data_IF_117573284268
#
_entry.id   IF_117573284268
#
_cell.length_a   1.000
_cell.length_b   1.000
_cell.length_c   1.000
_cell.angle_alpha   90.00
_cell.angle_beta   90.00
_cell.angle_gamma   90.00
#
_symmetry.space_group_name_H-M   'P 1'
#
loop_
_entity.id
_entity.type
_entity.pdbx_description
1 polymer ?
#
# COMPACT_ATOMS: atom_id res chain seq x y z
N UNK A 1 -0.67 -11.51 16.14
CA UNK A 1 0.22 -11.14 17.09
C UNK A 1 0.24 -12.73 17.62
N UNK A 2 1.85 -13.04 18.09
CA UNK A 2 1.81 -14.29 18.70
C UNK A 2 2.22 -13.59 19.54
N UNK A 3 1.66 -14.84 20.54
CA UNK A 3 1.06 -14.86 22.05
C UNK A 3 2.64 -15.36 22.80
N UNK A 4 3.19 -16.22 22.22
CA UNK A 4 4.58 -17.21 23.09
C UNK A 4 5.47 -16.54 22.04
N UNK A 5 6.54 -16.13 21.54
CA UNK A 5 7.24 -16.55 20.63
C UNK A 5 8.29 -17.93 20.98
N UNK A 6 8.53 -18.66 20.06
CA UNK A 6 9.30 -19.75 20.28
C UNK A 6 10.39 -19.81 20.67
N UNK A 7 11.02 -18.63 20.40
CA UNK A 7 12.31 -17.98 20.69
C UNK A 7 12.91 -16.85 20.63
N UNK A 8 14.31 -16.32 20.90
CA UNK A 8 14.42 -15.54 21.00
C UNK A 8 15.60 -14.47 20.37
N UNK A 9 14.46 -13.23 19.59
CA UNK A 9 14.98 -12.10 18.30
C UNK A 9 16.22 -12.02 18.86
N UNK A 10 16.86 -12.13 17.89
CA UNK A 10 18.18 -11.49 17.40
C UNK A 10 18.24 -9.84 17.08
N UNK A 11 18.62 -8.60 17.54
CA UNK A 11 18.80 -7.49 17.24
C UNK A 11 19.80 -6.96 16.23
N UNK A 12 20.27 -6.56 14.80
CA UNK A 12 21.05 -6.25 14.81
C UNK A 12 20.94 -4.65 14.46
N UNK A 13 21.87 -3.78 15.34
CA UNK A 13 21.10 -2.06 15.24
C UNK A 13 22.07 -1.37 13.77
N UNK A 14 22.85 -1.99 13.36
CA UNK A 14 23.54 -1.44 12.30
C UNK A 14 22.71 -1.56 10.58
N UNK A 15 21.48 -2.40 10.85
CA UNK A 15 20.88 -2.48 9.50
C UNK A 15 19.72 -1.44 9.70
N UNK A 16 18.95 -0.72 8.30
CA UNK A 16 17.86 0.22 8.26
C UNK A 16 16.63 -0.64 9.15
N UNK A 17 16.67 -1.85 9.17
CA UNK A 17 15.09 -2.47 9.85
C UNK A 17 15.58 -2.94 10.71
N UNK A 18 14.06 -2.74 11.98
CA UNK A 18 14.42 -3.05 13.55
C UNK A 18 14.61 -4.86 13.09
N UNK A 19 15.45 -5.76 13.50
CA UNK A 19 15.62 -6.57 13.68
C UNK A 19 16.09 -7.25 12.19
N UNK A 20 16.80 -8.38 12.42
CA UNK A 20 17.29 -8.81 10.82
C UNK A 20 16.53 -10.00 10.75
N UNK A 21 16.69 -10.76 11.15
CA UNK A 21 15.07 -11.62 11.56
C UNK A 21 14.34 -12.08 12.48
N UNK A 22 13.05 -12.04 12.19
CA UNK A 22 12.05 -12.42 13.21
C UNK A 22 11.71 -14.29 13.61
N UNK A 23 12.66 -14.44 14.77
CA UNK A 23 13.20 -15.77 15.15
C UNK A 23 11.84 -16.82 14.72
N UNK A 24 10.92 -16.66 14.85
CA UNK A 24 9.43 -16.97 14.41
C UNK A 24 9.69 -17.38 12.72
N UNK A 25 10.27 -16.69 11.87
CA UNK A 25 10.11 -17.66 10.98
C UNK A 25 11.03 -18.74 10.69
N UNK A 26 12.17 -19.09 11.77
CA UNK A 26 13.11 -20.06 11.43
C UNK A 26 12.13 -21.40 11.90
N UNK A 27 11.02 -21.47 12.38
CA UNK A 27 9.92 -22.55 12.91
C UNK A 27 9.28 -22.84 11.36
N UNK A 28 9.09 -23.56 10.66
CA UNK A 28 8.81 -23.85 9.42
C UNK A 28 7.48 -24.07 9.27
N UNK A 29 6.78 -24.28 9.92
CA UNK A 29 5.36 -24.15 10.26
C UNK A 29 4.67 -22.44 9.78
N UNK A 30 5.37 -21.48 10.68
CA UNK A 30 4.70 -20.15 10.88
C UNK A 30 5.66 -19.29 9.80
N UNK A 31 7.02 -19.65 9.62
CA UNK A 31 7.88 -19.47 8.14
C UNK A 31 6.52 -19.20 7.15
N UNK A 32 6.37 -20.63 6.83
CA UNK A 32 5.66 -20.81 5.78
C UNK A 32 4.39 -20.00 5.52
N UNK A 33 3.11 -20.51 7.18
CA UNK A 33 2.02 -19.34 7.20
C UNK A 33 2.69 -17.88 6.29
N UNK A 34 3.47 -17.60 6.99
CA UNK A 34 3.83 -15.88 7.33
C UNK A 34 4.63 -15.66 5.45
N UNK A 35 5.09 -16.03 4.92
CA UNK A 35 5.85 -16.29 3.35
C UNK A 35 4.93 -16.49 2.87
N UNK A 36 3.92 -17.59 2.75
CA UNK A 36 2.99 -18.24 1.56
C UNK A 36 1.40 -17.07 1.86
N UNK A 37 1.06 -17.50 3.00
CA UNK A 37 -0.58 -16.89 3.06
C UNK A 37 -0.82 -15.32 3.41
N UNK A 38 0.54 -14.81 3.92
CA UNK A 38 0.42 -13.23 4.60
C UNK A 38 0.95 -12.81 3.26
N UNK A 39 1.94 -13.24 2.86
CA UNK A 39 2.66 -12.53 1.75
C UNK A 39 2.36 -12.96 0.24
N UNK A 40 2.41 -13.90 -0.52
CA UNK A 40 2.16 -14.42 -1.36
C UNK A 40 0.88 -14.20 -1.89
N UNK A 41 0.13 -15.26 -1.65
CA UNK A 41 -1.42 -14.87 -1.89
C UNK A 41 -2.02 -14.19 -2.10
N UNK A 42 -2.04 -12.97 -1.17
CA UNK A 42 -1.98 -11.54 -1.28
C UNK A 42 -2.34 -10.75 -2.36
N UNK A 43 -0.25 -11.17 -2.16
CA UNK A 43 -0.16 -10.10 -3.76
C UNK A 43 -0.41 -10.67 -5.38
N UNK A 44 -0.60 -12.54 -5.25
CA UNK A 44 -1.33 -13.00 -6.71
C UNK A 44 -2.60 -12.19 -6.53
N UNK A 45 -3.58 -12.24 -5.45
CA UNK A 45 -5.38 -12.10 -5.49
C UNK A 45 -4.89 -10.34 -6.29
N UNK A 46 -4.47 -9.32 -5.61
CA UNK A 46 -4.16 -8.26 -5.81
C UNK A 46 -3.65 -8.07 -7.04
N UNK A 47 -2.35 -8.28 -7.80
CA UNK A 47 -2.21 -8.42 -8.91
C UNK A 47 -3.15 -9.15 -10.17
N UNK A 48 -4.12 -10.20 -9.59
CA UNK A 48 -5.14 -10.70 -10.70
C UNK A 48 -6.72 -9.89 -10.46
N UNK A 49 -6.79 -9.14 -9.28
CA UNK A 49 -8.01 -8.77 -9.22
C UNK A 49 -7.78 -7.05 -10.23
N UNK A 50 -6.17 -6.36 -10.12
CA UNK A 50 -6.08 -5.32 -10.73
C UNK A 50 -5.73 -5.53 -11.89
N UNK A 51 -5.60 -6.57 -12.61
CA UNK A 51 -5.77 -7.02 -14.17
C UNK A 51 -7.04 -7.01 -14.48
N UNK A 52 -8.08 -7.70 -13.55
CA UNK A 52 -9.84 -7.57 -14.14
C UNK A 52 -10.21 -6.06 -14.34
N UNK A 53 -9.50 -5.34 -12.85
CA UNK A 53 -10.23 -4.55 -13.04
C UNK A 53 -9.95 -3.72 -14.28
N UNK A 54 -9.14 -3.52 -15.11
CA UNK A 54 -8.49 -2.62 -16.19
C UNK A 54 -8.77 -3.67 -17.29
N UNK A 55 -8.79 -4.68 -17.12
CA UNK A 55 -9.68 -5.24 -18.90
C UNK A 55 -11.04 -4.83 -18.38
N UNK A 56 -11.66 -5.18 -17.21
CA UNK A 56 -13.44 -4.55 -17.60
C UNK A 56 -13.72 -3.25 -17.57
N UNK A 57 -12.89 -1.85 -17.26
CA UNK A 57 -12.70 -1.16 -17.57
C UNK A 57 -12.17 -0.54 -18.94
N UNK A 58 -11.69 -1.03 -19.69
CA UNK A 58 -11.22 -1.22 -21.05
C UNK A 58 -12.06 -1.43 -22.03
N UNK A 59 -13.06 -2.91 -21.63
CA UNK A 59 -13.99 -3.02 -22.42
C UNK A 59 -15.54 -1.87 -21.80
N UNK A 60 -15.69 -1.45 -21.14
CA UNK A 60 -16.69 -0.93 -20.65
C UNK A 60 -16.38 0.70 -21.15
N UNK A 61 -15.48 1.26 -21.78
CA UNK A 61 -14.68 2.26 -22.11
C UNK A 61 -15.44 1.94 -23.53
N UNK A 62 -15.31 0.61 -24.29
CA UNK A 62 -15.97 0.61 -25.73
C UNK A 62 -17.04 0.26 -25.96
N UNK A 63 -18.02 0.25 -24.96
CA UNK A 63 -19.14 -0.26 -24.99
C UNK A 63 -19.72 1.11 -24.56
N UNK A 64 -19.89 1.59 -23.94
CA UNK A 64 -20.30 2.89 -23.56
C UNK A 64 -20.01 4.12 -23.79
N UNK A 65 -20.29 4.69 -24.59
CA UNK A 65 -20.07 5.84 -24.73
C UNK A 65 -20.71 7.03 -24.07
N UNK A 66 -20.55 7.01 -22.44
CA UNK A 66 -21.09 7.81 -21.70
C UNK A 66 -20.01 9.16 -20.88
N UNK A 67 -19.87 9.28 -21.67
CA UNK A 67 -18.58 10.81 -21.18
C UNK A 67 -18.81 10.83 -19.21
N UNK A 68 -20.10 11.00 -18.88
CA UNK A 68 -20.44 11.95 -17.41
C UNK A 68 -19.90 10.16 -16.15
N UNK A 69 -19.91 9.23 -16.69
CA UNK A 69 -20.19 8.06 -16.53
C UNK A 69 -18.61 7.63 -16.02
N UNK A 70 -18.32 8.02 -17.17
CA UNK A 70 -16.69 7.72 -17.22
C UNK A 70 -16.16 8.34 -16.43
N UNK A 71 -15.91 9.71 -16.71
CA UNK A 71 -15.21 10.73 -15.43
C UNK A 71 -15.05 10.12 -14.30
N UNK A 72 -16.21 9.58 -13.43
CA UNK A 72 -16.69 9.18 -12.46
C UNK A 72 -15.60 7.83 -12.30
N UNK A 73 -15.98 6.80 -13.15
CA UNK A 73 -15.48 5.75 -12.86
C UNK A 73 -13.73 5.66 -13.31
N UNK A 74 -13.29 6.24 -14.34
CA UNK A 74 -12.12 6.64 -14.72
C UNK A 74 -10.98 7.16 -13.44
N UNK A 75 -11.94 7.98 -12.38
CA UNK A 75 -11.12 8.52 -11.30
C UNK A 75 -10.65 7.50 -10.26
N UNK A 76 -11.72 6.97 -10.03
CA UNK A 76 -11.84 5.31 -9.54
C UNK A 76 -10.75 4.38 -9.55
N UNK A 77 -10.97 4.26 -10.99
CA UNK A 77 -9.93 2.80 -11.49
C UNK A 77 -8.66 3.52 -11.14
N UNK A 78 -8.31 4.88 -11.88
CA UNK A 78 -6.75 5.21 -11.56
C UNK A 78 -6.00 5.54 -10.03
N UNK A 79 -7.03 5.77 -9.42
CA UNK A 79 -6.77 5.41 -8.40
C UNK A 79 -6.59 4.08 -7.22
N UNK A 80 -7.40 2.81 -7.84
CA UNK A 80 -6.92 1.64 -7.79
C UNK A 80 -5.99 1.19 -7.84
N UNK A 81 -5.50 1.74 -9.07
CA UNK A 81 -4.33 0.99 -10.12
C UNK A 81 -3.19 2.15 -9.45
N UNK A 82 -3.31 3.22 -8.81
CA UNK A 82 -2.09 3.62 -8.38
C UNK A 82 -1.84 2.60 -6.90
N UNK A 83 -2.77 2.87 -6.30
CA UNK A 83 -2.61 1.84 -4.79
C UNK A 83 -2.20 0.77 -5.21
N UNK A 84 -2.78 -0.48 -6.50
CA UNK A 84 -2.41 -1.60 -7.02
C UNK A 84 -0.38 -1.77 -7.18
N UNK A 85 -0.24 -0.69 -8.23
CA UNK A 85 1.58 0.05 -8.78
C UNK A 85 2.50 0.17 -7.30
N UNK A 86 1.41 0.62 -6.28
CA UNK A 86 2.42 1.40 -5.22
C UNK A 86 2.64 -0.45 -4.19
N UNK A 87 1.76 -0.77 -4.34
CA UNK A 87 1.90 -2.79 -3.31
C UNK A 87 2.79 -3.30 -4.16
N UNK A 88 2.56 -3.08 -5.50
CA UNK A 88 3.15 -4.50 -6.39
C UNK A 88 4.83 -3.75 -6.36
N UNK A 89 5.39 -2.50 -6.60
CA UNK A 89 6.50 -2.19 -6.82
C UNK A 89 7.51 -2.45 -5.58
N UNK A 90 6.59 -2.41 -4.06
CA UNK A 90 7.31 -2.89 -2.90
C UNK A 90 7.32 -4.12 -2.64
N UNK A 91 6.62 -5.03 -3.42
CA UNK A 91 6.55 -6.53 -2.59
C UNK A 91 6.71 -7.41 -4.02
N UNK A 92 6.64 -7.19 -5.40
CA UNK A 92 7.13 -7.78 -6.22
C UNK A 92 8.87 -8.10 -6.16
N UNK A 93 10.04 -6.86 -5.40
CA UNK A 93 10.97 -7.54 -5.41
C UNK A 93 11.08 -8.57 -3.99
N UNK A 94 10.26 -8.43 -3.31
CA UNK A 94 10.06 -9.35 -2.53
C UNK A 94 10.34 -10.38 -2.34
N UNK A 95 8.81 -10.52 -3.13
CA UNK A 95 8.61 -11.96 -3.47
C UNK A 95 9.30 -12.84 -4.37
N UNK A 96 10.17 -11.93 -5.60
CA UNK A 96 11.17 -12.80 -6.34
C UNK A 96 12.21 -13.01 -5.50
N UNK A 97 12.48 -12.58 -4.87
CA UNK A 97 13.78 -13.12 -3.49
C UNK A 97 13.58 -14.46 -2.80
N UNK A 98 12.08 -13.72 -2.30
CA UNK A 98 12.02 -15.58 -1.29
C UNK A 98 11.30 -16.43 -2.63
N UNK A 99 10.65 -16.69 -3.60
CA UNK A 99 10.64 -17.49 -4.42
C UNK A 99 11.88 -18.10 -5.13
N UNK A 100 13.07 -17.07 -5.41
CA UNK A 100 14.16 -17.50 -5.46
C UNK A 100 15.25 -18.26 -4.17
N UNK A 101 14.97 -18.30 -3.35
CA UNK A 101 15.61 -19.00 -1.92
C UNK A 101 14.13 -20.11 -1.95
N UNK A 102 13.40 -20.19 -2.02
CA UNK A 102 12.35 -21.47 -2.25
C UNK A 102 12.97 -22.19 -3.31
N UNK A 103 13.11 -21.86 -4.32
CA UNK A 103 13.77 -22.86 -5.54
C UNK A 103 15.17 -23.29 -5.61
N UNK A 104 15.91 -23.13 -4.49
CA UNK A 104 16.72 -23.45 -3.78
C UNK A 104 18.13 -22.51 -4.31
N UNK A 105 17.98 -21.54 -4.52
CA UNK A 105 19.24 -19.83 -4.46
C UNK A 105 19.50 -19.97 -3.53
N UNK A 106 20.76 -19.67 -3.19
CA UNK A 106 21.65 -19.63 -2.21
C UNK A 106 20.81 -18.58 -0.65
N UNK A 107 20.72 -18.52 0.42
CA UNK A 107 20.11 -17.40 1.45
C UNK A 107 20.83 -16.41 1.31
N UNK A 108 21.71 -15.99 0.78
CA UNK A 108 23.07 -15.03 0.89
C UNK A 108 22.52 -13.91 -1.03
N UNK A 109 21.65 -14.37 -1.83
CA UNK A 109 21.27 -14.10 -2.72
C UNK A 109 19.96 -13.31 -2.45
N UNK A 110 20.68 -11.49 -2.88
CA UNK A 110 19.18 -11.07 -2.84
C UNK A 110 19.18 -10.34 -1.01
N UNK A 111 19.89 -10.30 -0.05
CA UNK A 111 19.73 -9.99 1.48
C UNK A 111 19.45 -8.65 1.09
N UNK A 112 20.32 -7.52 0.67
CA UNK A 112 20.92 -6.26 0.65
C UNK A 112 19.33 -5.75 0.03
N UNK A 113 18.84 -6.55 -1.54
CA UNK A 113 17.83 -6.19 -2.16
C UNK A 113 16.52 -6.58 -1.36
N UNK A 114 16.66 -7.49 -0.37
CA UNK A 114 15.03 -8.09 0.86
C UNK A 114 15.30 -6.96 2.20
N UNK A 115 16.43 -6.01 2.25
CA UNK A 115 16.56 -5.06 3.45
C UNK A 115 15.85 -3.96 3.01
N UNK A 116 16.53 -3.72 1.51
CA UNK A 116 15.68 -2.32 1.01
C UNK A 116 14.49 -2.31 0.81
N UNK A 117 14.16 -3.47 0.06
CA UNK A 117 12.43 -3.77 0.19
C UNK A 117 11.61 -3.84 1.28
N UNK A 118 11.93 -4.48 2.00
CA UNK A 118 11.06 -4.16 3.34
C UNK A 118 11.00 -2.65 4.11
N UNK A 119 12.21 -1.93 3.78
CA UNK A 119 12.57 -0.76 4.12
C UNK A 119 11.28 -0.04 3.31
N UNK A 120 11.02 -0.25 2.30
CA UNK A 120 10.10 0.25 1.39
C UNK A 120 9.08 -0.09 1.70
N UNK A 121 8.64 -0.57 1.36
CA UNK A 121 7.25 -1.42 2.74
C UNK A 121 6.88 -0.73 3.57
N UNK A 122 7.53 -0.37 4.61
CA UNK A 122 6.52 0.41 5.49
C UNK A 122 6.68 1.95 4.86
N UNK A 123 7.14 2.58 3.61
CA UNK A 123 7.31 3.90 3.96
C UNK A 123 5.83 3.44 2.57
N UNK A 124 5.72 2.40 2.01
CA UNK A 124 4.61 2.39 1.37
C UNK A 124 3.18 2.16 2.34
N UNK A 125 3.48 1.52 3.42
CA UNK A 125 2.40 1.47 4.30
C UNK A 125 2.12 3.34 4.98
N UNK A 126 3.14 4.18 5.43
CA UNK A 126 3.00 5.21 5.74
C UNK A 126 1.84 6.55 4.46
N UNK A 127 2.45 5.74 3.49
CA UNK A 127 1.63 6.66 2.01
C UNK A 127 0.20 5.91 1.85
N UNK A 128 -0.22 4.86 2.27
CA UNK A 128 -1.49 4.42 2.07
C UNK A 128 -2.53 5.54 2.19
N UNK A 129 -2.37 5.85 3.73
CA UNK A 129 -3.70 7.15 4.25
C UNK A 129 -3.50 7.68 3.32
N UNK A 130 -2.37 8.71 2.76
CA UNK A 130 -2.39 9.96 1.84
C UNK A 130 -3.17 9.38 0.93
N UNK A 131 -3.00 8.50 0.17
CA UNK A 131 -3.12 8.35 -1.39
C UNK A 131 -4.90 7.81 -1.03
N UNK A 132 -4.94 7.14 -0.18
CA UNK A 132 -6.74 7.18 0.37
C UNK A 132 -7.61 8.57 0.66
N UNK A 133 -6.71 9.39 1.30
CA UNK A 133 -7.81 10.50 1.57
C UNK A 133 -7.56 11.38 -0.31
N UNK A 134 -6.62 11.36 -0.67
CA UNK A 134 -6.35 12.22 -1.64
C UNK A 134 -7.50 11.65 -2.88
N UNK A 135 -8.19 10.67 -2.42
CA UNK A 135 -9.30 9.90 -3.43
C UNK A 135 -10.78 9.48 -2.85
N UNK A 136 -10.80 10.00 -1.49
CA UNK A 136 -12.43 11.02 -0.94
C UNK A 136 -12.59 12.16 -1.40
N UNK A 137 -12.63 12.49 -2.83
CA UNK A 137 -12.83 13.33 -3.70
C UNK A 137 -14.21 14.20 -3.05
N UNK A 138 -15.19 13.61 -2.36
CA UNK A 138 -16.12 14.14 -1.29
C UNK A 138 -15.31 14.60 -0.07
N UNK A 139 -14.83 14.02 0.73
CA UNK A 139 -13.92 14.97 1.81
C UNK A 139 -13.09 16.02 1.56
N UNK A 140 -12.78 15.65 -0.04
CA UNK A 140 -12.00 17.25 -0.15
C UNK A 140 -12.56 18.39 -0.83
N UNK A 141 -14.10 17.80 -0.89
CA UNK A 141 -15.16 18.82 -1.05
C UNK A 141 -15.62 19.33 0.26
N UNK A 142 -16.02 18.65 1.25
CA UNK A 142 -16.15 19.00 2.36
C UNK A 142 -14.97 20.16 3.17
N UNK A 143 -13.80 19.59 3.26
CA UNK A 143 -13.03 20.43 4.04
C UNK A 143 -12.41 21.31 3.21
N UNK A 144 -12.56 21.95 2.33
CA UNK A 144 -12.12 22.94 1.11
C UNK A 144 -13.51 23.50 1.68
N UNK A 145 -14.59 23.35 1.45
CA UNK A 145 -15.51 23.94 2.50
C UNK A 145 -15.98 24.01 4.05
N UNK A 146 -15.07 23.14 4.79
CA UNK A 146 -14.86 24.19 6.03
C UNK A 146 -14.18 24.97 6.47
N UNK A 147 -13.26 25.07 5.66
CA UNK A 147 -11.67 25.92 4.97
C UNK A 147 -12.13 27.32 4.52
N UNK A 148 -13.24 27.24 3.53
CA UNK A 148 -14.27 28.12 3.13
C UNK A 148 -14.74 29.07 3.93
N UNK A 149 -15.55 28.25 4.76
CA UNK A 149 -16.63 28.51 5.82
C UNK A 149 -15.79 29.25 7.01
N UNK A 150 -14.83 28.91 7.26
CA UNK A 150 -13.73 29.21 8.26
C UNK A 150 -13.19 30.58 8.27
N UNK A 151 -12.78 30.79 6.75
CA UNK A 151 -12.42 31.97 5.82
C UNK A 151 -13.25 33.14 6.24
N UNK A 152 -14.55 32.93 5.63
CA UNK A 152 -15.49 33.69 5.84
C UNK A 152 -15.94 34.41 7.14
N UNK A 153 -16.18 33.26 8.01
CA UNK A 153 -16.53 33.22 9.42
C UNK A 153 -15.16 34.79 10.11
N UNK A 154 -14.10 34.43 10.17
CA UNK A 154 -12.76 35.19 10.49
C UNK A 154 -13.35 36.25 9.31
N UNK A 155 -13.60 36.73 8.22
CA UNK A 155 -13.74 38.06 7.68
C UNK A 155 -15.09 38.86 8.35
N UNK A 156 -15.65 38.06 8.60
CA UNK A 156 -17.35 38.65 9.13
C UNK A 156 -17.31 38.84 10.70
N UNK A 157 -16.10 38.73 11.21
CA UNK A 157 -16.05 38.77 12.93
C UNK A 157 -14.89 40.19 12.86
N UNK A 158 -14.03 40.24 11.45
CA UNK A 158 -12.71 41.19 10.73
C UNK A 158 -14.24 42.84 10.99
N UNK A 159 -15.13 42.32 10.44
CA UNK A 159 -16.03 43.44 9.70
C UNK A 159 -16.81 44.19 10.90
N UNK A 160 -17.05 43.45 11.56
CA UNK A 160 -17.75 44.27 12.95
C UNK A 160 -16.98 44.88 13.96
N UNK A 161 -15.99 44.34 13.90
CA UNK A 161 -14.74 45.77 14.87
C UNK A 161 -14.06 46.50 13.99
N UNK A 162 -14.53 47.74 12.90
CA UNK A 162 -13.57 48.60 12.62
C UNK A 162 -13.45 49.29 13.40
N UNK A 163 -11.90 49.56 14.01
CA UNK A 163 -11.32 50.12 14.66
C UNK A 163 -10.74 51.90 14.58
#
# INVERSE_FOLDING_TARGET
VIIFPPCSNTYNYNLPICGEYPCYLGVPLLGIWDTVINSIVPTAIITIFSILVLTRVYIQKRRLHQANLWRRQRKMTIQLFSICILFLAANVPLNLVTLGHICGLSPRFGEEVQVYADYLCYFVTLLFPFVCLSTLSEMRKKLRWKGLLLFRRSQHIAAINPK
#
